data_IF_762214331084
#
_entry.id   IF_762214331084
#
_cell.length_a   1.000
_cell.length_b   1.000
_cell.length_c   1.000
_cell.angle_alpha   90.00
_cell.angle_beta   90.00
_cell.angle_gamma   90.00
#
_symmetry.space_group_name_H-M   'P 1'
#
loop_
_entity.id
_entity.type
_entity.pdbx_description
1 polymer ?
#
# COMPACT_ATOMS: atom_id res chain seq x y z
N UNK A 1 91.81 -20.13 2.58
CA UNK A 1 90.83 -20.99 1.61
C UNK A 1 89.16 -20.89 2.21
N UNK A 2 89.17 -21.70 3.18
CA UNK A 2 87.70 -22.26 4.32
C UNK A 2 87.43 -20.85 4.94
N UNK A 3 88.26 -19.55 5.30
CA UNK A 3 87.73 -18.20 5.91
C UNK A 3 87.24 -17.42 5.31
N UNK A 4 87.69 -17.33 3.53
CA UNK A 4 87.02 -16.75 2.40
C UNK A 4 85.77 -17.19 1.80
N UNK A 5 85.80 -18.47 2.09
CA UNK A 5 84.71 -19.03 1.83
C UNK A 5 83.05 -18.62 2.99
N UNK A 6 83.51 -18.55 3.78
CA UNK A 6 82.59 -18.41 5.03
C UNK A 6 82.43 -16.93 4.82
N UNK A 7 83.62 -16.07 4.15
CA UNK A 7 83.12 -14.51 4.55
C UNK A 7 82.13 -14.46 3.62
N UNK A 8 82.05 -15.04 1.97
CA UNK A 8 81.15 -15.06 0.77
C UNK A 8 80.27 -15.69 1.32
N UNK A 9 80.02 -16.34 1.61
CA UNK A 9 78.57 -17.00 2.58
C UNK A 9 77.83 -16.50 3.37
N UNK A 10 78.42 -15.80 4.30
CA UNK A 10 77.59 -14.65 5.28
C UNK A 10 77.35 -13.39 4.12
N UNK A 11 77.98 -12.66 3.40
CA UNK A 11 77.83 -11.86 2.53
C UNK A 11 76.66 -12.65 1.66
N UNK A 12 76.36 -13.16 1.33
CA UNK A 12 75.07 -14.27 0.62
C UNK A 12 73.93 -14.13 1.11
N UNK A 13 74.25 -14.29 2.30
CA UNK A 13 73.26 -14.43 3.21
C UNK A 13 72.36 -13.12 3.79
N UNK A 14 73.47 -11.97 3.98
CA UNK A 14 73.52 -10.91 4.13
C UNK A 14 72.35 -10.26 3.07
N UNK A 15 72.70 -10.47 1.94
CA UNK A 15 72.13 -10.00 0.79
C UNK A 15 70.83 -10.53 0.46
N UNK A 16 70.67 -11.79 0.73
CA UNK A 16 69.09 -12.67 0.36
C UNK A 16 68.61 -11.75 1.80
N UNK A 17 68.57 -11.47 2.82
CA UNK A 17 68.05 -10.99 3.74
C UNK A 17 67.92 -9.44 3.26
N UNK A 18 68.66 -8.42 2.99
CA UNK A 18 68.20 -7.06 2.36
C UNK A 18 67.35 -7.31 1.28
N UNK A 19 67.47 -7.94 0.16
CA UNK A 19 66.14 -8.36 -0.72
C UNK A 19 65.02 -8.80 0.07
N UNK A 20 64.86 -9.53 0.48
CA UNK A 20 63.75 -9.98 1.56
C UNK A 20 63.28 -8.67 2.01
N UNK A 21 63.57 -8.25 3.13
CA UNK A 21 63.05 -6.70 3.42
C UNK A 21 63.18 -6.21 2.25
N UNK A 22 63.89 -5.62 1.43
CA UNK A 22 63.37 -4.91 0.56
C UNK A 22 61.79 -5.43 -0.16
N UNK A 23 61.77 -6.54 -0.55
CA UNK A 23 60.36 -7.20 -1.00
C UNK A 23 59.37 -6.68 0.05
N UNK A 24 59.63 -6.94 1.03
CA UNK A 24 58.41 -6.92 2.37
C UNK A 24 58.56 -5.22 2.39
N UNK A 25 59.18 -4.06 2.21
CA UNK A 25 58.72 -3.01 1.86
C UNK A 25 58.65 -2.58 0.28
N UNK A 26 58.59 -2.86 0.10
CA UNK A 26 58.18 -2.85 -1.74
C UNK A 26 56.42 -3.18 -1.15
N UNK A 27 56.00 -4.41 -0.99
CA UNK A 27 54.89 -5.32 -0.64
C UNK A 27 54.11 -4.49 0.17
N UNK A 28 55.14 -3.81 1.51
CA UNK A 28 54.22 -3.16 2.39
C UNK A 28 53.71 -1.55 1.33
N UNK A 29 54.51 -1.21 0.62
CA UNK A 29 54.75 0.18 -0.03
C UNK A 29 53.54 0.32 -1.27
N UNK A 30 53.27 -1.35 -1.54
CA UNK A 30 52.16 -1.95 -2.31
C UNK A 30 50.73 -1.48 -1.44
N UNK A 31 51.00 -0.01 -0.89
CA UNK A 31 49.49 0.25 -0.52
C UNK A 31 49.18 0.95 -1.81
N UNK A 32 48.22 0.34 -2.19
CA UNK A 32 47.04 0.57 -3.17
C UNK A 32 47.74 1.78 -4.11
N UNK A 33 47.80 1.50 -5.34
CA UNK A 33 47.95 2.70 -6.64
C UNK A 33 46.63 3.31 -6.12
N UNK A 34 46.51 4.62 -6.03
CA UNK A 34 45.23 5.47 -6.06
C UNK A 34 44.64 4.64 -7.09
N UNK A 35 43.36 3.85 -6.71
CA UNK A 35 42.07 4.37 -7.80
C UNK A 35 41.61 5.13 -8.91
N UNK A 36 41.83 5.22 -9.53
CA UNK A 36 41.68 6.31 -10.01
C UNK A 36 40.09 5.77 -9.89
N UNK A 37 39.62 6.75 -8.68
CA UNK A 37 38.40 7.25 -8.92
C UNK A 37 37.82 7.73 -9.99
N UNK A 38 37.31 6.87 -11.03
CA UNK A 38 36.70 7.49 -12.24
C UNK A 38 36.17 8.77 -12.11
N UNK A 39 36.31 9.97 -11.82
CA UNK A 39 35.59 10.88 -11.88
C UNK A 39 34.50 10.73 -12.28
N UNK A 40 33.23 10.70 -11.08
CA UNK A 40 32.15 10.05 -11.06
C UNK A 40 31.62 10.43 -12.68
N UNK A 41 31.43 9.61 -13.37
CA UNK A 41 31.02 9.65 -14.72
C UNK A 41 30.09 10.74 -15.02
N UNK A 42 30.66 11.38 -15.58
CA UNK A 42 29.78 13.14 -15.44
C UNK A 42 28.60 12.66 -16.25
N UNK A 43 27.78 12.36 -15.41
CA UNK A 43 26.57 11.73 -15.30
C UNK A 43 25.78 12.45 -16.03
N UNK A 44 25.56 12.74 -17.52
CA UNK A 44 24.43 13.24 -18.13
C UNK A 44 22.99 12.43 -17.89
N UNK A 45 22.48 13.79 -17.16
CA UNK A 45 21.46 13.05 -16.51
C UNK A 45 20.36 12.97 -17.74
N UNK A 46 19.80 11.77 -17.78
CA UNK A 46 18.76 11.26 -18.64
C UNK A 46 18.39 10.84 -17.33
N UNK A 47 17.99 11.51 -16.48
CA UNK A 47 16.86 11.04 -15.46
C UNK A 47 15.69 11.83 -16.01
N UNK A 48 15.13 11.28 -17.47
CA UNK A 48 13.97 11.91 -17.71
C UNK A 48 12.90 10.07 -17.17
N UNK A 49 12.49 10.42 -15.16
CA UNK A 49 11.70 9.50 -14.78
C UNK A 49 10.23 9.75 -15.51
N UNK A 50 10.52 9.24 -16.73
CA UNK A 50 8.87 9.20 -17.08
C UNK A 50 8.20 8.20 -16.00
N UNK A 51 7.20 8.55 -15.20
CA UNK A 51 6.08 7.58 -14.30
C UNK A 51 4.95 7.07 -14.90
N UNK A 52 4.76 6.30 -15.51
CA UNK A 52 3.14 5.68 -16.20
C UNK A 52 2.35 5.38 -15.65
N UNK A 53 2.26 5.16 -13.81
CA UNK A 53 1.05 4.62 -12.93
C UNK A 53 1.95 4.51 -11.84
N UNK A 54 0.90 4.82 -10.68
CA UNK A 54 0.73 4.44 -9.26
C UNK A 54 0.25 3.55 -8.58
N UNK A 55 1.43 2.37 -8.32
CA UNK A 55 1.18 1.06 -8.30
C UNK A 55 0.60 0.81 -6.38
N UNK A 56 0.09 -0.16 -6.27
CA UNK A 56 -0.14 -0.08 -4.23
C UNK A 56 1.32 -0.42 -3.82
N UNK A 57 2.41 -0.93 -4.67
CA UNK A 57 3.68 -1.15 -3.50
C UNK A 57 4.66 0.54 -3.46
N UNK A 58 4.29 1.57 -4.37
CA UNK A 58 4.98 2.48 -4.26
C UNK A 58 3.89 3.11 -2.63
N UNK A 59 2.57 3.07 -2.80
CA UNK A 59 1.83 3.61 -1.52
C UNK A 59 2.60 3.05 -0.26
N UNK A 60 2.59 1.34 -0.63
CA UNK A 60 2.89 0.95 0.66
C UNK A 60 4.68 1.31 1.23
N UNK A 61 5.44 1.45 0.14
CA UNK A 61 6.73 2.10 0.53
C UNK A 61 6.89 3.80 1.03
N UNK A 62 5.50 4.54 0.44
CA UNK A 62 5.47 5.68 1.11
C UNK A 62 5.14 5.62 2.35
N UNK A 63 4.20 4.95 2.73
CA UNK A 63 3.48 4.03 4.15
C UNK A 63 4.54 4.03 4.84
N UNK A 64 5.57 2.88 4.84
CA UNK A 64 6.56 2.80 5.34
C UNK A 64 7.35 3.95 5.77
N UNK A 65 7.70 5.08 4.78
CA UNK A 65 8.60 6.42 4.97
C UNK A 65 8.43 7.01 5.94
N UNK A 66 6.70 7.30 5.87
CA UNK A 66 6.09 8.24 6.34
C UNK A 66 5.41 8.08 7.83
N UNK A 67 5.57 7.08 8.06
CA UNK A 67 4.46 6.17 9.69
C UNK A 67 2.91 6.65 9.60
N UNK A 68 2.24 7.14 8.43
CA UNK A 68 1.22 7.44 7.95
C UNK A 68 0.64 6.92 7.04
N UNK A 69 -0.95 6.53 6.99
CA UNK A 69 -1.53 6.13 6.32
C UNK A 69 -1.85 7.24 4.80
N UNK A 70 -1.90 6.27 3.64
CA UNK A 70 -1.83 7.27 2.33
C UNK A 70 -3.12 8.19 2.34
N UNK A 71 -4.32 7.92 3.24
CA UNK A 71 -5.32 8.85 3.32
C UNK A 71 -5.09 10.38 3.66
N UNK A 72 -4.44 10.40 4.62
CA UNK A 72 -3.65 11.78 5.37
C UNK A 72 -2.45 12.01 4.42
N UNK A 73 -1.75 12.15 3.12
CA UNK A 73 -1.02 12.32 2.64
C UNK A 73 -1.25 14.05 2.44
N UNK A 74 -0.13 14.59 2.47
CA UNK A 74 -0.47 16.63 2.82
C UNK A 74 0.36 16.96 1.65
N UNK A 75 -0.52 17.08 0.47
CA UNK A 75 -0.09 17.28 -1.00
C UNK A 75 0.87 19.11 -0.85
N UNK A 76 0.59 19.78 0.23
CA UNK A 76 1.11 20.74 0.39
C UNK A 76 2.93 20.58 1.26
N UNK A 77 2.56 19.82 1.58
CA UNK A 77 4.13 19.00 2.67
C UNK A 77 4.90 18.97 2.01
N UNK A 78 5.92 19.49 1.81
CA UNK A 78 7.52 18.89 0.70
C UNK A 78 8.15 17.77 1.43
N UNK A 79 8.11 17.40 2.49
CA UNK A 79 8.12 16.03 2.77
C UNK A 79 7.73 14.85 2.65
N UNK A 80 6.16 14.90 2.42
CA UNK A 80 5.38 14.16 1.97
C UNK A 80 5.46 13.99 0.48
N UNK A 81 5.18 15.09 -0.66
CA UNK A 81 5.72 15.07 -1.94
C UNK A 81 6.82 14.23 -2.36
N UNK A 82 7.90 14.41 -1.26
CA UNK A 82 9.54 13.96 -2.02
C UNK A 82 9.83 12.87 -1.87
N UNK A 83 9.31 12.07 -0.85
CA UNK A 83 8.89 10.62 -0.14
C UNK A 83 8.12 9.90 -1.40
N UNK A 84 7.25 10.47 -1.43
CA UNK A 84 6.14 10.10 -2.46
C UNK A 84 6.91 9.67 -4.46
N UNK A 85 7.47 10.98 -4.10
CA UNK A 85 8.10 10.98 -5.90
C UNK A 85 9.16 9.90 -5.57
N UNK A 86 10.03 9.87 -4.77
CA UNK A 86 11.20 8.74 -4.09
C UNK A 86 10.52 7.48 -4.40
N UNK A 87 9.89 7.40 -3.31
CA UNK A 87 9.02 5.80 -3.75
C UNK A 87 8.38 5.62 -4.83
N UNK A 88 7.98 6.19 -5.98
CA UNK A 88 7.42 5.72 -7.59
C UNK A 88 8.96 5.81 -8.27
N UNK A 89 10.09 6.47 -7.57
CA UNK A 89 11.38 6.44 -8.27
C UNK A 89 11.91 4.95 -8.19
N UNK A 90 11.94 4.35 -7.02
CA UNK A 90 12.46 3.50 -6.37
C UNK A 90 11.34 1.84 -6.63
N UNK A 91 10.46 1.96 -6.89
CA UNK A 91 9.76 0.98 -7.67
C UNK A 91 9.14 0.63 -9.31
N UNK A 92 9.78 1.70 -9.85
CA UNK A 92 10.09 1.45 -11.35
C UNK A 92 11.40 0.75 -11.75
N UNK A 93 11.30 0.27 -12.65
CA UNK A 93 12.82 -0.30 -13.39
C UNK A 93 14.01 0.16 -13.42
N UNK A 94 14.23 1.55 -12.16
CA UNK A 94 15.40 2.56 -12.29
C UNK A 94 16.08 1.64 -11.00
N UNK A 95 17.91 2.39 -11.51
CA UNK A 95 18.67 1.99 -10.52
C UNK A 95 18.33 2.33 -8.89
N UNK A 96 18.14 1.46 -7.88
CA UNK A 96 18.18 1.63 -6.74
C UNK A 96 19.04 3.09 -5.91
N UNK A 97 18.98 3.97 -5.39
CA UNK A 97 19.39 4.96 -4.92
C UNK A 97 18.64 4.76 -3.04
N UNK A 98 20.09 5.66 -2.10
CA UNK A 98 18.92 6.10 -0.97
C UNK A 98 18.03 6.82 -1.02
N UNK A 99 17.37 7.60 -0.06
CA UNK A 99 16.36 8.92 0.16
C UNK A 99 17.52 10.08 0.34
N UNK A 100 18.55 9.74 0.51
CA UNK A 100 19.03 10.96 0.70
C UNK A 100 20.24 11.12 0.32
N UNK A 101 20.27 10.67 -0.92
CA UNK A 101 20.73 10.75 -2.35
C UNK A 101 20.00 11.27 -3.63
N UNK A 102 18.75 10.77 -3.24
CA UNK A 102 17.44 11.37 -4.25
C UNK A 102 17.38 12.74 -3.92
N UNK A 103 17.34 13.15 -2.66
CA UNK A 103 16.87 14.74 -1.72
C UNK A 103 18.17 15.46 -2.68
N UNK A 104 19.10 15.24 -3.19
CA UNK A 104 20.22 15.78 -3.76
C UNK A 104 20.00 16.14 -4.93
N UNK A 105 19.55 15.11 -5.91
CA UNK A 105 18.75 15.02 -7.35
C UNK A 105 17.41 15.57 -7.61
N UNK A 106 16.37 15.56 -6.75
CA UNK A 106 15.52 16.91 -6.42
C UNK A 106 15.72 18.02 -5.44
N UNK A 107 17.23 18.41 -5.59
CA UNK A 107 17.42 19.67 -5.67
C UNK A 107 17.38 21.14 -6.90
N UNK A 108 17.35 19.60 -8.17
CA UNK A 108 17.39 20.64 -9.38
C UNK A 108 15.62 20.45 -9.56
N UNK A 109 15.38 21.73 -9.78
CA UNK A 109 13.95 22.16 -10.21
C UNK A 109 13.59 21.81 -11.15
N UNK A 110 14.23 21.13 -12.51
CA UNK A 110 13.89 20.52 -14.03
C UNK A 110 12.81 19.23 -13.95
N UNK A 111 14.52 18.62 -12.75
CA UNK A 111 13.75 17.89 -12.15
C UNK A 111 12.30 16.85 -11.54
N UNK A 112 12.48 18.15 -10.84
CA UNK A 112 11.08 17.90 -9.75
C UNK A 112 9.38 18.30 -10.30
N UNK A 113 10.28 19.14 -11.24
CA UNK A 113 8.66 19.86 -12.05
C UNK A 113 8.48 18.70 -12.96
N UNK A 114 9.22 18.19 -13.48
CA UNK A 114 8.70 17.23 -14.03
C UNK A 114 8.01 15.81 -13.77
N UNK A 115 8.92 15.56 -12.78
CA UNK A 115 8.73 13.83 -11.61
C UNK A 115 7.14 14.51 -10.98
N UNK A 116 7.07 15.61 -10.67
CA UNK A 116 5.44 16.17 -10.61
C UNK A 116 4.37 16.57 -11.52
N UNK A 117 4.81 16.91 -12.50
CA UNK A 117 3.68 17.03 -13.41
C UNK A 117 3.59 15.83 -14.38
N UNK A 118 4.75 14.81 -14.17
CA UNK A 118 4.11 13.30 -14.43
C UNK A 118 3.06 12.58 -12.98
N UNK A 119 3.00 12.96 -11.82
CA UNK A 119 2.41 12.62 -10.95
C UNK A 119 1.16 13.09 -11.10
N UNK A 120 0.87 14.64 -11.44
CA UNK A 120 -0.26 15.25 -11.89
C UNK A 120 -1.08 14.91 -12.73
N UNK A 121 -0.57 14.33 -13.74
CA UNK A 121 -1.19 13.37 -14.85
C UNK A 121 -1.75 12.16 -14.45
N UNK A 122 -0.70 11.20 -13.83
CA UNK A 122 -1.23 10.08 -13.35
C UNK A 122 -2.29 10.52 -12.28
N UNK A 123 -2.60 11.48 -11.86
CA UNK A 123 -3.80 11.58 -10.64
C UNK A 123 -5.01 12.16 -11.49
N UNK A 124 -4.56 12.88 -12.21
CA UNK A 124 -6.16 13.44 -13.05
C UNK A 124 -6.14 12.03 -13.88
N UNK A 125 -5.85 10.71 -14.30
CA UNK A 125 -5.93 10.10 -15.05
C UNK A 125 -6.79 8.75 -14.14
N UNK A 126 -6.38 9.04 -13.07
CA UNK A 126 -6.86 8.06 -11.64
C UNK A 126 -8.39 8.46 -11.14
N UNK A 127 -8.45 9.65 -11.54
CA UNK A 127 -9.80 10.77 -11.19
C UNK A 127 -10.75 9.92 -11.52
N UNK A 128 -10.55 10.15 -13.10
CA UNK A 128 -11.66 9.60 -14.10
C UNK A 128 -12.33 8.16 -13.44
N UNK A 129 -11.54 7.28 -12.97
CA UNK A 129 -11.56 5.86 -12.47
C UNK A 129 -12.38 5.65 -11.21
N UNK A 130 -12.35 6.39 -10.48
CA UNK A 130 -12.83 6.72 -8.95
C UNK A 130 -14.34 6.99 -9.04
N UNK A 131 -14.91 6.05 -9.04
CA UNK A 131 -16.61 5.98 -8.94
C UNK A 131 -16.98 7.20 -7.94
N UNK A 132 -17.71 8.10 -8.47
CA UNK A 132 -17.87 9.35 -7.39
C UNK A 132 -19.12 8.61 -6.39
N UNK A 133 -18.24 8.24 -5.05
CA UNK A 133 -18.61 7.70 -3.67
C UNK A 133 -20.07 8.36 -3.64
N UNK A 134 -21.35 8.33 -3.88
CA UNK A 134 -22.30 9.36 -2.80
C UNK A 134 -21.60 8.64 -1.28
N UNK A 135 -22.12 9.89 -0.65
CA UNK A 135 -21.82 9.94 0.76
C UNK A 135 -22.74 9.07 1.56
N UNK A 136 -23.87 8.30 0.91
CA UNK A 136 -24.93 7.51 1.62
C UNK A 136 -24.08 6.17 1.81
N UNK A 137 -23.06 5.93 1.23
CA UNK A 137 -22.28 4.11 1.33
C UNK A 137 -21.59 4.16 1.90
N UNK A 138 -20.72 4.79 2.68
CA UNK A 138 -20.04 4.81 3.75
C UNK A 138 -20.72 4.64 5.56
N UNK A 139 -21.07 3.86 5.73
CA UNK A 139 -21.88 3.72 6.99
C UNK A 139 -20.42 3.56 8.18
N UNK A 140 -20.90 4.62 9.04
CA UNK A 140 -20.03 4.69 9.91
C UNK A 140 -18.18 3.71 10.19
N UNK A 141 -17.51 4.37 9.40
CA UNK A 141 -16.05 4.07 9.77
C UNK A 141 -15.48 5.09 10.83
N UNK A 142 -15.84 4.36 12.23
CA UNK A 142 -15.63 4.74 12.90
C UNK A 142 -14.17 4.14 13.59
N UNK A 143 -13.51 3.69 12.60
CA UNK A 143 -12.25 2.72 12.17
C UNK A 143 -10.77 4.50 12.14
N UNK A 144 -10.21 3.85 12.85
CA UNK A 144 -8.46 4.48 12.82
C UNK A 144 -8.25 4.43 11.07
N UNK A 145 -7.65 5.45 10.33
CA UNK A 145 -7.30 5.39 9.11
C UNK A 145 -6.55 4.34 8.93
N UNK A 146 -7.09 2.90 8.03
CA UNK A 146 -6.21 1.94 8.13
C UNK A 146 -5.05 2.48 6.49
N UNK A 147 -4.24 1.24 7.08
CA UNK A 147 -3.13 1.27 6.26
C UNK A 147 -3.55 0.72 5.00
N UNK A 148 -3.13 0.94 3.76
CA UNK A 148 -3.33 0.45 2.47
C UNK A 148 -2.48 -1.05 2.45
N UNK A 149 -1.71 -0.94 3.07
CA UNK A 149 -0.69 -2.04 3.06
C UNK A 149 -1.29 -3.50 3.57
N UNK A 150 -2.01 -3.00 5.26
CA UNK A 150 -2.88 -3.96 5.69
C UNK A 150 -4.06 -4.40 4.90
N UNK A 151 -5.06 -3.39 4.21
CA UNK A 151 -5.58 -4.07 3.04
C UNK A 151 -5.10 -5.16 2.16
N UNK A 152 -3.91 -4.59 1.45
CA UNK A 152 -3.72 -5.84 0.51
C UNK A 152 -3.22 -6.71 1.29
N UNK A 153 -2.03 -7.06 2.08
CA UNK A 153 -2.08 -8.02 2.90
C UNK A 153 -2.91 -8.65 3.19
N UNK A 154 -4.20 -8.64 3.68
CA UNK A 154 -5.35 -9.26 3.81
C UNK A 154 -6.03 -9.83 2.72
N UNK A 155 -6.13 -9.19 1.69
CA UNK A 155 -6.67 -9.69 0.65
C UNK A 155 -5.39 -10.66 -0.19
N UNK A 156 -4.34 -10.81 -0.12
CA UNK A 156 -3.72 -11.46 -0.89
C UNK A 156 -3.35 -12.88 0.41
N UNK A 157 -3.59 -12.66 1.44
CA UNK A 157 -4.02 -13.44 2.46
C UNK A 157 -5.44 -14.61 1.99
N UNK A 158 -6.30 -13.64 1.51
CA UNK A 158 -7.47 -14.25 1.07
C UNK A 158 -7.03 -14.92 -0.18
N UNK A 159 -6.35 -14.66 -1.09
CA UNK A 159 -5.82 -15.77 -2.44
C UNK A 159 -5.55 -14.61 -3.42
N UNK A 160 -5.60 -13.35 -3.41
CA UNK A 160 -5.25 -12.86 -4.70
C UNK A 160 -3.97 -12.68 -5.18
N UNK A 161 -3.42 -12.68 -6.14
CA UNK A 161 -2.26 -13.04 -6.55
C UNK A 161 -1.40 -12.05 -6.07
N UNK A 162 0.03 -12.01 -5.34
CA UNK A 162 0.86 -11.27 -4.76
C UNK A 162 1.36 -10.43 -5.70
N UNK A 163 1.66 -10.84 -6.66
CA UNK A 163 2.59 -9.88 -7.69
C UNK A 163 1.73 -8.92 -8.69
N UNK A 164 0.65 -9.37 -8.59
CA UNK A 164 -0.57 -8.18 -9.43
C UNK A 164 -0.85 -7.55 -8.54
N UNK A 165 -1.15 -7.51 -7.38
CA UNK A 165 -1.48 -6.76 -6.05
C UNK A 165 -0.61 -5.34 -6.16
N UNK A 166 1.04 -6.28 -5.78
CA UNK A 166 1.73 -5.28 -5.62
C UNK A 166 2.58 -4.39 -6.81
N UNK A 167 2.49 -4.99 -7.62
CA UNK A 167 2.92 -4.55 -9.17
C UNK A 167 2.45 -4.00 -10.24
N UNK A 168 1.10 -4.60 -10.36
CA UNK A 168 0.45 -4.57 -11.56
C UNK A 168 -0.83 -3.48 -10.67
N UNK A 169 -1.80 -3.74 -9.69
CA UNK A 169 -3.20 -3.58 -9.29
C UNK A 169 -2.47 -1.58 -8.78
N UNK A 170 -3.76 -0.80 -9.39
CA UNK A 170 -3.81 0.30 -9.04
C UNK A 170 -4.92 0.69 -7.57
N UNK A 171 -4.49 2.04 -7.31
CA UNK A 171 -5.50 2.30 -6.36
C UNK A 171 -7.20 2.42 -6.24
N UNK A 172 -7.57 2.77 -7.52
CA UNK A 172 -8.77 2.65 -7.81
C UNK A 172 -9.65 1.30 -7.97
N UNK A 173 -8.54 0.33 -8.05
CA UNK A 173 -9.35 -1.07 -8.28
C UNK A 173 -9.44 -1.66 -6.67
N UNK A 174 -8.71 -1.16 -5.41
CA UNK A 174 -8.91 -2.05 -4.13
C UNK A 174 -10.75 -1.62 -4.04
N UNK A 175 -10.96 -0.97 -4.46
CA UNK A 175 -12.68 -0.71 -3.82
C UNK A 175 -13.31 -2.37 -4.42
N UNK A 176 -13.27 -2.43 -5.48
CA UNK A 176 -13.64 -3.55 -6.09
C UNK A 176 -13.05 -4.83 -5.95
N UNK A 177 -12.08 -5.00 -4.87
CA UNK A 177 -11.50 -6.44 -4.31
C UNK A 177 -12.40 -5.86 -3.19
N UNK A 178 -12.30 -5.34 -2.61
CA UNK A 178 -13.12 -5.05 -1.22
C UNK A 178 -14.10 -5.54 -1.25
N UNK A 179 -15.58 -5.14 -2.01
CA UNK A 179 -16.76 -5.41 -2.22
C UNK A 179 -16.52 -6.70 -2.57
N UNK A 180 -16.05 -7.40 -3.07
CA UNK A 180 -15.91 -8.38 -3.56
C UNK A 180 -15.36 -9.86 -2.84
N UNK A 181 -14.80 -9.52 -1.98
CA UNK A 181 -14.12 -10.08 -0.32
C UNK A 181 -15.44 -10.30 0.39
N UNK A 182 -16.03 -8.87 1.11
CA UNK A 182 -16.51 -8.90 2.00
C UNK A 182 -18.56 -9.50 1.55
N UNK A 183 -18.50 -9.68 0.37
CA UNK A 183 -19.52 -10.56 -0.73
C UNK A 183 -19.45 -11.86 -0.24
N UNK A 184 -18.17 -12.27 -0.35
CA UNK A 184 -17.99 -13.48 -0.46
C UNK A 184 -17.81 -14.00 1.23
N UNK A 185 -17.17 -13.40 1.74
CA UNK A 185 -17.54 -13.33 3.65
C UNK A 185 -18.34 -13.81 4.40
N UNK A 186 -19.57 -12.35 3.86
CA UNK A 186 -20.99 -12.71 3.72
C UNK A 186 -21.50 -14.01 3.84
N UNK A 187 -21.71 -14.39 3.23
CA UNK A 187 -21.76 -15.64 1.99
C UNK A 187 -21.82 -16.42 2.68
N UNK A 188 -20.35 -16.87 3.00
CA UNK A 188 -19.76 -17.51 3.76
C UNK A 188 -20.10 -17.64 5.58
N UNK A 189 -20.56 -16.46 6.09
CA UNK A 189 -21.27 -16.85 7.46
C UNK A 189 -22.65 -17.26 7.06
N UNK A 190 -23.54 -16.73 6.35
CA UNK A 190 -24.57 -17.30 5.89
C UNK A 190 -24.73 -18.88 5.61
N UNK A 191 -23.82 -18.88 5.38
CA UNK A 191 -23.22 -20.33 4.96
C UNK A 191 -23.49 -21.56 6.09
N UNK A 192 -22.54 -21.08 6.61
CA UNK A 192 -21.92 -21.43 8.17
C UNK A 192 -23.17 -21.70 9.41
N UNK A 193 -24.55 -20.34 8.98
CA UNK A 193 -24.95 -20.16 9.85
C UNK A 193 -26.37 -21.26 9.52
N UNK A 194 -26.54 -21.62 8.38
CA UNK A 194 -27.31 -22.61 7.88
C UNK A 194 -26.89 -23.79 8.04
N UNK A 195 -25.70 -24.14 8.00
CA UNK A 195 -25.04 -25.64 8.23
C UNK A 195 -25.67 -25.83 10.23
N UNK A 196 -25.11 -24.66 10.86
CA UNK A 196 -24.96 -24.82 12.20
C UNK A 196 -26.59 -24.86 12.28
N UNK A 197 -27.27 -24.06 11.81
CA UNK A 197 -29.19 -24.59 12.11
C UNK A 197 -29.40 -26.21 11.68
N UNK A 198 -28.90 -26.64 10.45
CA UNK A 198 -29.10 -27.95 10.17
C UNK A 198 -28.63 -28.69 11.35
N UNK A 199 -27.53 -28.55 11.81
CA UNK A 199 -26.72 -29.44 12.88
C UNK A 199 -27.46 -29.58 13.97
N UNK A 200 -28.23 -28.44 14.52
CA UNK A 200 -28.80 -28.16 15.86
C UNK A 200 -30.51 -28.34 16.08
N UNK A 201 -30.91 -28.54 14.20
CA UNK A 201 -32.27 -28.61 14.25
C UNK A 201 -32.59 -30.48 14.99
N UNK A 202 -32.00 -31.13 14.85
CA UNK A 202 -32.63 -32.24 16.15
C UNK A 202 -32.56 -32.25 17.40
N UNK A 203 -32.01 -31.24 17.78
CA UNK A 203 -32.25 -30.08 19.03
C UNK A 203 -32.81 -29.30 19.49
N UNK A 204 -33.14 -28.75 18.40
CA UNK A 204 -34.31 -27.57 18.74
C UNK A 204 -35.95 -27.85 18.28
N UNK A 205 -36.49 -27.29 18.72
CA UNK A 205 -37.84 -27.10 18.50
C UNK A 205 -37.83 -26.20 17.74
N UNK A 206 -38.47 -26.60 16.18
CA UNK A 206 -38.47 -25.61 15.08
C UNK A 206 -39.39 -24.80 14.79
N UNK A 207 -40.54 -25.04 15.97
CA UNK A 207 -41.61 -24.19 16.08
C UNK A 207 -41.68 -23.22 16.58
N UNK A 208 -40.93 -22.65 17.39
CA UNK A 208 -40.23 -21.38 18.13
C UNK A 208 -39.50 -20.75 17.32
N UNK A 209 -39.08 -21.13 16.30
CA UNK A 209 -38.12 -20.00 14.98
C UNK A 209 -39.23 -19.62 13.91
N UNK A 210 -39.57 -18.09 14.38
CA UNK A 210 -40.25 -17.77 13.28
C UNK A 210 -39.61 -17.55 12.19
N UNK A 211 -38.17 -17.06 12.55
CA UNK A 211 -37.42 -16.87 11.12
C UNK A 211 -36.59 -17.78 10.12
N UNK A 212 -36.62 -18.72 11.02
CA UNK A 212 -35.64 -19.82 10.70
C UNK A 212 -34.16 -19.78 11.18
N UNK A 213 -32.82 -20.16 10.52
CA UNK A 213 -31.33 -20.08 10.92
C UNK A 213 -31.47 -18.48 11.13
N UNK A 214 -32.18 -17.28 10.41
CA UNK A 214 -32.23 -16.03 11.34
C UNK A 214 -32.04 -15.55 12.83
N UNK A 215 -33.10 -16.78 13.47
CA UNK A 215 -33.28 -16.52 14.64
C UNK A 215 -32.02 -17.58 16.26
N UNK A 216 -30.99 -17.46 15.10
CA UNK A 216 -29.77 -18.05 15.80
C UNK A 216 -28.98 -17.27 16.45
N UNK A 217 -28.28 -16.10 15.15
CA UNK A 217 -27.43 -15.28 15.28
C UNK A 217 -27.81 -14.35 13.89
N UNK A 218 -28.00 -12.88 14.40
CA UNK A 218 -28.38 -12.03 13.78
C UNK A 218 -27.01 -11.31 13.37
N UNK A 219 -26.72 -10.98 12.27
CA UNK A 219 -25.50 -10.35 11.68
C UNK A 219 -25.71 -9.04 11.91
N UNK A 220 -24.68 -8.21 11.93
CA UNK A 220 -24.67 -6.42 12.23
C UNK A 220 -25.18 -5.88 10.89
N UNK A 221 -25.16 -6.29 10.02
CA UNK A 221 -25.19 -5.98 8.64
C UNK A 221 -27.06 -5.96 8.57
N UNK A 222 -27.23 -7.13 8.98
CA UNK A 222 -28.98 -7.52 9.28
C UNK A 222 -29.97 -6.87 9.92
N UNK A 223 -28.66 -6.57 11.43
CA UNK A 223 -29.51 -5.32 12.24
C UNK A 223 -29.67 -3.79 11.29
N UNK A 224 -28.54 -3.70 10.79
CA UNK A 224 -28.25 -1.86 10.37
C UNK A 224 -29.62 -2.16 8.74
N UNK A 225 -29.72 -3.34 7.83
CA UNK A 225 -30.64 -3.60 7.29
C UNK A 225 -32.45 -3.19 7.90
N UNK A 226 -32.47 -3.69 8.60
CA UNK A 226 -33.65 -3.56 9.65
C UNK A 226 -34.24 -2.33 10.42
N UNK A 227 -33.07 -1.44 10.73
CA UNK A 227 -33.02 -0.26 11.29
C UNK A 227 -33.38 0.82 9.93
N UNK A 228 -32.79 0.62 8.78
CA UNK A 228 -33.11 1.24 7.75
C UNK A 228 -34.44 1.16 7.30
N UNK A 229 -35.29 -0.15 7.08
CA UNK A 229 -36.61 -0.72 6.96
C UNK A 229 -37.44 -0.22 7.59
N UNK A 230 -37.05 -0.35 9.00
CA UNK A 230 -37.98 0.19 9.85
C UNK A 230 -38.42 1.61 10.18
N UNK A 231 -37.26 2.60 9.40
CA UNK A 231 -37.53 3.71 9.39
C UNK A 231 -38.00 4.21 8.18
N UNK A 232 -37.75 3.84 6.76
CA UNK A 232 -38.67 3.50 5.86
C UNK A 232 -40.21 3.56 6.02
N UNK A 233 -40.28 2.18 6.67
CA UNK A 233 -41.96 1.70 7.56
C UNK A 233 -42.48 2.82 8.10
N UNK A 234 -41.86 3.51 8.77
CA UNK A 234 -41.99 4.84 10.30
C UNK A 234 -42.68 5.59 8.92
N UNK A 235 -41.41 6.05 8.09
CA UNK A 235 -41.69 7.19 6.93
C UNK A 235 -43.12 7.35 6.13
N UNK A 236 -43.05 5.93 5.45
CA UNK A 236 -44.07 5.28 4.33
C UNK A 236 -45.67 6.06 5.40
N UNK A 237 -45.68 4.95 6.86
CA UNK A 237 -46.67 5.41 7.28
C UNK A 237 -47.14 6.74 7.64
N UNK A 238 -45.95 7.68 8.29
CA UNK A 238 -46.39 9.17 8.49
C UNK A 238 -46.63 9.57 7.28
N UNK A 239 -46.28 9.64 5.80
CA UNK A 239 -46.96 10.15 4.30
C UNK A 239 -48.45 9.28 3.87
N UNK A 240 -48.99 7.99 4.67
CA UNK A 240 -49.78 7.86 4.41
C UNK A 240 -51.03 8.27 5.30
N UNK A 241 -50.61 8.44 6.82
CA UNK A 241 -51.23 9.18 7.84
C UNK A 241 -51.65 10.61 7.02
N UNK A 242 -50.59 11.51 7.26
CA UNK A 242 -51.02 12.60 6.38
C UNK A 242 -51.82 12.46 5.50
N UNK A 243 -51.67 11.63 3.98
CA UNK A 243 -52.82 11.62 3.09
C UNK A 243 -54.09 11.10 3.72
N UNK A 244 -54.63 10.21 4.74
CA UNK A 244 -55.38 9.91 5.13
C UNK A 244 -56.20 11.36 6.00
N UNK A 245 -55.25 12.20 7.31
CA UNK A 245 -56.09 13.31 7.69
C UNK A 245 -56.27 14.72 6.63
N UNK A 246 -55.63 14.36 5.13
CA UNK A 246 -55.86 15.53 4.48
C UNK A 246 -57.36 15.32 3.64
N UNK A 247 -57.63 13.88 3.29
CA UNK A 247 -58.66 13.34 2.67
C UNK A 247 -60.40 13.21 3.60
N UNK A 248 -60.01 13.80 4.94
CA UNK A 248 -61.28 13.83 5.53
C UNK A 248 -61.43 14.63 5.85
N UNK A 249 -60.76 16.02 5.24
CA UNK A 249 -61.44 17.15 5.55
C UNK A 249 -62.22 17.98 4.08
N UNK A 250 -61.90 17.21 3.21
CA UNK A 250 -63.01 17.57 1.77
C UNK A 250 -64.40 17.01 1.95
N UNK A 251 -64.93 16.18 2.88
CA UNK A 251 -66.22 15.73 2.43
C UNK A 251 -67.13 15.73 3.93
N UNK A 252 -66.57 16.54 4.78
CA UNK A 252 -67.21 17.63 5.51
C UNK A 252 -68.07 18.69 5.73
N UNK A 253 -67.45 18.95 3.99
CA UNK A 253 -67.55 20.15 3.81
C UNK A 253 -68.74 20.22 2.48
N UNK A 254 -69.76 19.51 2.34
CA UNK A 254 -70.53 19.30 1.53
C UNK A 254 -71.43 20.50 1.16
N UNK A 255 -71.26 20.89 0.24
CA UNK A 255 -72.50 21.65 -0.81
C UNK A 255 -73.84 20.71 -0.36
#
# INVERSE_FOLDING_TARGET
>A
MEILLFCLSVLFIIWITCIAIDNVIINRNKRSESSHIPAPPKFKPILIGKFHRLTIKTIIRWEQMREKSFSQVDYTDKEDVESLLYAMYITGDKPGYTFEVFREVLADERFINAMSSDLGRIMEIVAQFQKKITISDIGNAEGSPEYIGSIVSTLIMAGLDAHYALNEMELCDLPIYIESYEKKRKEEMESNRLWTFFTMMPHIDAKKMKNGAKDLIIFPWEEEEAKIEAERAINEGMEKFENFMNTKKSDYYGK
#
